data_IF_650359658806
#
_entry.id   IF_650359658806
#
_cell.length_a   1.000
_cell.length_b   1.000
_cell.length_c   1.000
_cell.angle_alpha   90.00
_cell.angle_beta   90.00
_cell.angle_gamma   90.00
#
_symmetry.space_group_name_H-M   'P 1'
#
loop_
_entity.id
_entity.type
_entity.pdbx_description
1 polymer ?
#
# COMPACT_ATOMS: atom_id res chain seq x y z
N UNK A 1 32.67 -0.09 24.31
CA UNK A 1 32.37 -0.57 22.27
C UNK A 1 32.39 -2.20 22.37
N UNK A 2 32.68 -2.95 23.00
CA UNK A 2 31.96 -4.32 22.90
C UNK A 2 31.12 -5.32 23.23
N UNK A 3 30.41 -3.91 24.40
CA UNK A 3 28.93 -4.51 24.85
C UNK A 3 27.75 -4.55 23.56
N UNK A 4 27.85 -3.29 23.49
CA UNK A 4 26.88 -2.73 22.16
C UNK A 4 27.08 -3.73 21.08
N UNK A 5 28.31 -3.97 20.72
CA UNK A 5 28.15 -5.06 19.50
C UNK A 5 27.42 -6.47 19.76
N UNK A 6 27.91 -6.56 21.30
CA UNK A 6 27.29 -8.13 21.61
C UNK A 6 25.68 -8.20 21.58
N UNK A 7 25.03 -6.92 22.27
CA UNK A 7 23.65 -6.94 22.34
C UNK A 7 23.23 -6.93 20.92
N UNK A 8 23.81 -6.34 19.85
CA UNK A 8 23.67 -5.81 18.70
C UNK A 8 23.30 -7.26 18.00
N UNK A 9 23.94 -8.44 18.58
CA UNK A 9 23.88 -9.73 17.91
C UNK A 9 23.09 -10.85 18.24
N UNK A 10 23.06 -10.63 19.17
CA UNK A 10 21.67 -11.76 20.04
C UNK A 10 19.97 -11.26 19.62
N UNK A 11 20.02 -10.16 19.66
CA UNK A 11 18.42 -9.46 19.75
C UNK A 11 17.77 -8.99 18.33
N UNK A 12 18.82 -9.06 17.65
CA UNK A 12 18.19 -8.64 16.11
C UNK A 12 18.33 -9.76 15.17
N UNK A 13 17.06 -10.17 14.16
CA UNK A 13 16.86 -10.91 13.43
C UNK A 13 18.21 -11.14 12.29
N UNK A 14 18.24 -12.26 11.88
CA UNK A 14 18.89 -12.70 10.87
C UNK A 14 18.61 -11.64 9.33
N UNK A 15 19.51 -11.13 8.81
CA UNK A 15 19.44 -10.00 7.27
C UNK A 15 18.48 -11.81 6.63
N UNK A 16 18.87 -12.58 6.42
CA UNK A 16 17.53 -13.43 5.49
C UNK A 16 16.09 -13.36 5.88
N UNK A 17 16.14 -13.20 7.53
CA UNK A 17 14.68 -13.78 8.08
C UNK A 17 14.00 -12.69 7.81
N UNK A 18 15.07 -10.83 7.76
CA UNK A 18 14.19 -9.63 6.99
C UNK A 18 13.95 -9.60 5.88
N UNK A 19 14.33 -9.88 5.02
CA UNK A 19 14.30 -10.17 3.82
C UNK A 19 12.72 -10.62 4.06
N UNK A 20 13.02 -12.21 4.35
CA UNK A 20 11.47 -12.94 4.16
C UNK A 20 10.58 -12.48 4.86
N UNK A 21 11.06 -11.86 5.92
CA UNK A 21 9.50 -10.79 6.54
C UNK A 21 8.81 -10.04 5.42
N UNK A 22 10.29 -8.92 4.92
CA UNK A 22 9.90 -7.68 3.85
C UNK A 22 9.15 -7.93 2.91
N UNK A 23 10.00 -9.19 2.17
CA UNK A 23 8.46 -10.05 0.85
C UNK A 23 7.32 -10.42 1.20
N UNK A 24 6.81 -10.90 2.25
CA UNK A 24 5.54 -11.16 2.91
C UNK A 24 4.76 -10.37 3.43
N UNK A 25 5.54 -8.87 3.94
CA UNK A 25 4.46 -7.94 4.49
C UNK A 25 4.22 -6.82 3.29
N UNK A 26 5.29 -6.85 1.94
CA UNK A 26 5.32 -6.12 0.84
C UNK A 26 4.23 -6.73 -0.12
N UNK A 27 3.74 -7.71 0.34
CA UNK A 27 2.21 -8.06 -0.75
C UNK A 27 1.40 -8.43 0.17
N UNK A 28 1.36 -8.55 1.13
CA UNK A 28 0.01 -9.01 1.86
C UNK A 28 -0.48 -7.28 2.51
N UNK A 29 0.55 -6.80 2.74
CA UNK A 29 0.00 -5.39 3.16
C UNK A 29 -0.80 -4.37 2.00
N UNK A 30 0.19 -3.92 1.05
CA UNK A 30 -1.41 -3.53 -0.19
C UNK A 30 -2.37 -4.63 -0.32
N UNK A 31 -2.53 -6.12 -0.20
CA UNK A 31 -3.76 -6.39 -0.64
C UNK A 31 -4.84 -6.22 0.16
N UNK A 32 -4.34 -5.85 1.74
CA UNK A 32 -5.50 -5.60 2.85
C UNK A 32 -5.87 -4.39 2.90
N UNK A 33 -4.98 -3.65 2.22
CA UNK A 33 -5.20 -2.02 2.27
C UNK A 33 -6.49 -1.75 0.80
N UNK A 34 -6.20 -2.30 -0.20
CA UNK A 34 -7.32 -2.57 -1.17
C UNK A 34 -8.76 -3.63 -0.81
N UNK A 35 -8.33 -4.35 -0.16
CA UNK A 35 -9.69 -5.51 0.30
C UNK A 35 -10.73 -4.83 1.05
N UNK A 36 -10.20 -3.52 1.89
CA UNK A 36 -10.34 -2.60 2.89
C UNK A 36 -10.99 -1.97 2.16
N UNK A 37 -10.26 -1.01 1.08
CA UNK A 37 -10.78 0.13 0.54
C UNK A 37 -12.25 -0.05 -0.17
N UNK A 38 -12.12 -1.30 -1.03
CA UNK A 38 -13.37 -1.84 -1.71
C UNK A 38 -14.59 -2.61 -0.72
N UNK A 39 -14.24 -2.42 0.56
CA UNK A 39 -15.00 -2.69 1.84
C UNK A 39 -15.33 -1.20 2.07
N UNK A 40 -14.71 -0.04 2.31
CA UNK A 40 -15.26 0.70 2.84
C UNK A 40 -16.29 1.79 1.92
N UNK A 41 -15.78 1.45 0.15
CA UNK A 41 -16.30 1.98 -0.78
C UNK A 41 -17.45 1.27 -0.63
N UNK A 42 -17.74 -0.25 -0.64
CA UNK A 42 -19.57 -0.92 -0.31
C UNK A 42 -20.17 -0.06 0.67
N UNK A 43 -19.30 0.24 2.05
CA UNK A 43 -20.35 0.75 3.10
C UNK A 43 -20.55 2.08 2.70
N UNK A 44 -20.29 2.66 2.09
CA UNK A 44 -20.94 4.27 1.69
C UNK A 44 -22.11 3.82 1.12
N UNK A 45 -21.64 3.01 0.04
CA UNK A 45 -22.67 2.55 -0.81
C UNK A 45 -24.10 2.14 -0.38
N UNK A 46 -24.23 1.12 0.54
CA UNK A 46 -24.91 1.18 1.28
C UNK A 46 -25.49 2.18 2.65
N UNK A 47 -25.04 3.09 2.58
CA UNK A 47 -25.68 4.21 3.16
C UNK A 47 -25.19 4.03 4.84
N UNK A 48 -24.19 3.33 5.24
CA UNK A 48 -23.54 2.94 6.71
C UNK A 48 -23.20 4.16 7.32
N UNK A 49 -23.34 4.02 8.90
CA UNK A 49 -23.24 5.32 9.74
C UNK A 49 -21.70 5.62 8.94
N UNK A 50 -21.09 6.98 9.06
CA UNK A 50 -20.26 7.51 8.35
C UNK A 50 -19.13 7.96 9.74
N UNK A 51 -18.19 7.36 9.65
CA UNK A 51 -17.03 7.79 10.86
C UNK A 51 -16.10 7.41 9.81
N UNK A 52 -14.51 8.29 9.83
CA UNK A 52 -13.62 8.03 9.67
C UNK A 52 -12.58 6.97 10.22
N UNK A 53 -12.95 6.38 11.38
CA UNK A 53 -12.55 5.18 12.37
C UNK A 53 -13.80 4.29 11.81
N UNK A 54 -13.94 3.93 11.04
CA UNK A 54 -14.65 3.06 10.72
C UNK A 54 -13.96 1.26 10.42
N UNK A 55 -14.52 0.22 10.74
CA UNK A 55 -14.22 -1.00 10.07
C UNK A 55 -13.04 -1.41 9.15
N UNK A 56 -13.38 -1.14 8.02
CA UNK A 56 -12.99 -0.93 7.03
C UNK A 56 -11.69 0.44 6.66
N UNK A 57 -11.78 1.43 7.49
CA UNK A 57 -10.97 2.47 7.86
C UNK A 57 -9.44 1.99 8.69
N UNK A 58 -9.96 0.96 9.57
CA UNK A 58 -9.01 0.40 10.74
C UNK A 58 -8.16 -0.57 9.83
N UNK A 59 -8.45 -1.35 9.10
CA UNK A 59 -8.04 -2.29 8.30
C UNK A 59 -7.79 -1.94 7.48
N UNK A 60 -8.23 -0.85 6.64
CA UNK A 60 -7.15 0.01 5.44
C UNK A 60 -5.12 -0.01 6.37
N UNK A 61 -5.77 1.38 7.80
CA UNK A 61 -4.17 1.51 8.31
C UNK A 61 -3.88 -0.03 9.05
N UNK A 62 -4.52 -1.03 9.30
CA UNK A 62 -3.44 -2.35 9.42
C UNK A 62 -2.64 -2.37 8.15
N UNK A 63 -3.07 -2.88 6.99
CA UNK A 63 -2.39 -2.42 6.03
C UNK A 63 -1.59 -1.97 5.36
N UNK A 64 -1.68 -0.48 5.67
CA UNK A 64 -0.44 0.16 5.44
C UNK A 64 0.63 0.56 6.70
N UNK A 65 -0.19 -0.14 8.08
CA UNK A 65 0.84 -0.30 9.11
C UNK A 65 1.74 -1.55 9.00
N UNK A 66 1.42 -2.71 7.95
CA UNK A 66 2.32 -3.88 7.27
C UNK A 66 3.11 -3.17 6.20
N UNK A 67 2.94 -2.55 5.20
CA UNK A 67 3.49 -1.98 4.53
C UNK A 67 4.94 -1.57 5.55
N UNK A 68 4.45 -0.45 6.14
CA UNK A 68 5.21 0.34 6.69
C UNK A 68 6.54 -0.33 7.71
N UNK A 69 5.69 -1.60 8.00
CA UNK A 69 6.82 -2.01 9.15
C UNK A 69 7.76 -2.74 7.63
N UNK A 70 7.70 -3.01 6.63
CA UNK A 70 8.51 -3.42 5.46
C UNK A 70 9.26 -2.93 5.28
N UNK A 71 8.84 -1.48 5.34
CA UNK A 71 10.04 -0.53 5.30
C UNK A 71 11.29 -0.13 6.74
N UNK A 72 10.48 0.22 7.13
CA UNK A 72 11.65 -0.50 8.39
C UNK A 72 12.44 -1.39 8.73
N UNK A 73 12.21 -2.56 8.33
CA UNK A 73 12.66 -3.53 8.18
C UNK A 73 13.64 -3.34 6.71
N UNK A 74 13.36 -3.17 5.45
CA UNK A 74 13.93 -2.77 4.71
C UNK A 74 15.00 -1.92 5.21
N UNK A 75 15.21 -0.99 5.98
CA UNK A 75 15.54 0.74 6.55
C UNK A 75 16.89 -0.26 7.02
N UNK A 76 16.77 -0.89 7.98
CA UNK A 76 17.44 -1.99 8.58
C UNK A 76 18.64 -2.84 7.70
N UNK A 77 17.77 -3.75 6.85
CA UNK A 77 18.80 -4.16 5.51
C UNK A 77 19.68 -3.20 4.89
N UNK A 78 19.24 -2.21 4.79
CA UNK A 78 20.06 -1.40 4.12
C UNK A 78 20.66 -0.62 4.56
N UNK A 79 20.69 -0.13 5.98
CA UNK A 79 22.14 0.15 6.60
C UNK A 79 23.15 -0.53 6.99
N UNK A 80 23.00 -1.96 7.11
CA UNK A 80 23.58 -2.95 7.13
C UNK A 80 24.30 -3.91 6.18
N UNK A 81 24.43 -2.96 4.99
CA UNK A 81 24.73 -3.40 3.70
C UNK A 81 24.88 -4.67 3.54
N UNK A 82 23.53 -5.31 3.74
CA UNK A 82 22.93 -6.71 3.60
C UNK A 82 22.48 -7.31 2.34
N UNK A 83 21.83 -6.17 1.15
CA UNK A 83 21.30 -6.14 0.21
C UNK A 83 21.69 -5.65 -0.98
N UNK A 84 22.13 -5.97 -1.77
CA UNK A 84 22.71 -5.23 -3.35
C UNK A 84 21.82 -5.53 -4.54
N UNK A 85 22.15 -4.80 -5.70
CA UNK A 85 21.25 -4.97 -6.76
C UNK A 85 20.00 -5.07 -6.62
N UNK A 86 19.04 -5.67 -7.59
CA UNK A 86 17.84 -5.55 -7.86
C UNK A 86 17.06 -5.97 -6.10
N UNK A 87 17.38 -6.68 -5.29
CA UNK A 87 16.99 -6.73 -4.20
C UNK A 87 17.23 -5.38 -3.51
N UNK A 88 17.84 -4.76 -3.63
CA UNK A 88 18.22 -3.20 -2.95
C UNK A 88 16.88 -2.25 -3.04
N UNK A 89 17.28 -2.10 -4.71
CA UNK A 89 15.93 -1.31 -5.80
C UNK A 89 14.66 -1.84 -5.10
N UNK A 90 14.34 -3.43 -5.24
CA UNK A 90 13.08 -3.78 -4.65
C UNK A 90 12.39 -2.80 -3.29
N UNK A 91 13.33 -3.02 -2.42
CA UNK A 91 13.19 -2.84 -0.98
C UNK A 91 13.25 -0.97 -0.94
N UNK A 92 13.91 -0.14 -1.57
CA UNK A 92 13.80 1.51 -1.99
C UNK A 92 11.89 1.60 -2.38
N UNK A 93 11.86 0.73 -2.98
CA UNK A 93 10.58 0.97 -3.33
C UNK A 93 9.64 0.72 -2.64
N UNK A 94 9.40 -0.36 -1.91
CA UNK A 94 8.54 -0.65 -0.76
C UNK A 94 8.77 0.73 0.91
N UNK A 95 9.90 1.35 0.48
CA UNK A 95 9.89 2.07 1.41
C UNK A 95 9.40 3.68 1.11
N UNK A 96 9.71 3.83 0.11
CA UNK A 96 9.01 5.11 -1.07
C UNK A 96 7.80 4.78 -1.42
N UNK A 97 6.80 3.81 -1.21
CA UNK A 97 5.92 3.35 -1.28
C UNK A 97 4.93 3.62 0.03
N UNK A 98 5.83 2.81 1.17
CA UNK A 98 4.98 2.94 2.51
C UNK A 98 4.97 4.46 3.21
N UNK A 99 6.17 5.10 2.72
CA UNK A 99 6.40 6.43 2.72
C UNK A 99 4.71 7.48 2.43
N UNK A 100 4.56 7.03 0.60
CA UNK A 100 3.49 8.01 -0.01
C UNK A 100 2.17 7.18 0.84
N UNK A 101 1.71 5.85 1.20
CA UNK A 101 0.71 5.82 1.90
C UNK A 101 0.49 6.20 2.54
N UNK A 102 0.84 6.46 4.34
CA UNK A 102 1.53 7.10 5.40
C UNK A 102 1.16 8.42 4.94
N UNK A 103 1.81 9.19 4.47
CA UNK A 103 1.36 10.72 4.11
C UNK A 103 -0.10 11.08 3.30
N UNK A 104 0.04 10.33 2.60
CA UNK A 104 -1.25 10.39 1.68
C UNK A 104 -2.94 9.98 3.11
N UNK A 105 -2.49 8.73 3.11
CA UNK A 105 -3.59 8.57 4.10
C UNK A 105 -4.03 9.64 5.66
N UNK A 106 -3.08 10.14 6.18
CA UNK A 106 -3.14 11.23 7.19
C UNK A 106 -3.36 12.70 6.25
N UNK A 107 -3.31 12.40 4.57
CA UNK A 107 -3.94 14.09 4.00
C UNK A 107 -4.92 13.69 3.69
N UNK A 108 -5.66 12.50 3.63
CA UNK A 108 -6.99 12.10 3.42
C UNK A 108 -8.08 12.31 4.86
N UNK A 109 -7.16 11.48 5.71
CA UNK A 109 -8.07 12.29 7.00
C UNK A 109 -8.45 13.54 6.90
N UNK A 110 -7.40 14.34 6.81
CA UNK A 110 -7.70 15.65 6.72
C UNK A 110 -8.47 16.61 5.75
N UNK A 111 -8.70 15.81 4.49
CA UNK A 111 -9.22 16.28 3.17
C UNK A 111 -10.96 15.54 3.99
N UNK A 112 -11.33 14.37 4.57
CA UNK A 112 -12.35 14.70 5.43
C UNK A 112 -12.77 15.21 6.06
N UNK A 113 -11.90 15.96 7.07
CA UNK A 113 -12.34 16.52 8.06
C UNK A 113 -12.45 17.96 7.61
N UNK A 114 -12.26 18.52 6.35
CA UNK A 114 -12.45 20.13 5.67
C UNK A 114 -13.54 19.80 4.70
N UNK A 115 -13.56 18.81 4.04
CA UNK A 115 -14.38 18.42 3.18
C UNK A 115 -15.34 17.69 3.10
N UNK A 116 -15.80 17.00 3.87
CA UNK A 116 -16.84 15.68 4.20
C UNK A 116 -15.98 14.47 3.62
N UNK A 117 -16.62 13.49 3.73
CA UNK A 117 -15.87 12.10 3.74
C UNK A 117 -16.46 11.99 2.40
N UNK A 118 -15.25 11.62 1.14
CA UNK A 118 -15.49 11.26 -0.16
C UNK A 118 -15.39 9.75 -0.63
N UNK A 119 -15.65 9.59 -1.71
CA UNK A 119 -15.61 8.57 -2.50
C UNK A 119 -14.82 7.33 -3.15
N UNK A 120 -14.45 6.23 -3.09
CA UNK A 120 -13.16 5.68 -3.48
C UNK A 120 -12.13 6.75 -4.35
N UNK A 121 -12.71 7.33 -5.64
CA UNK A 121 -12.13 7.82 -6.30
C UNK A 121 -12.12 9.09 -5.79
N UNK A 122 -11.52 10.04 -5.16
CA UNK A 122 -11.23 11.19 -4.51
C UNK A 122 -9.68 11.76 -4.79
N UNK A 123 -9.06 12.83 -5.14
CA UNK A 123 -8.39 13.56 -5.16
C UNK A 123 -7.03 13.21 -4.03
N UNK A 124 -7.48 12.91 -2.48
CA UNK A 124 -6.98 12.58 -1.75
C UNK A 124 -6.41 10.91 -1.71
N UNK A 125 -7.18 10.11 -2.21
CA UNK A 125 -7.00 8.64 -2.61
C UNK A 125 -5.89 8.50 -3.50
N UNK A 126 -5.78 9.43 -4.54
CA UNK A 126 -4.47 8.73 -5.64
C UNK A 126 -3.07 8.80 -5.21
N UNK A 127 -2.97 9.82 -4.60
CA UNK A 127 -1.00 9.47 -4.06
C UNK A 127 -1.02 8.23 -3.11
N UNK A 128 -2.29 7.58 -2.19
CA UNK A 128 -2.46 6.17 -1.54
C UNK A 128 -2.15 5.24 -2.85
N UNK A 129 -2.91 5.43 -4.12
CA UNK A 129 -2.77 4.17 -4.61
C UNK A 129 -1.37 3.89 -5.67
N UNK A 130 -0.80 5.05 -5.50
CA UNK A 130 0.31 5.36 -6.33
C UNK A 130 1.64 4.82 -5.29
N UNK A 131 1.09 4.80 -4.18
CA UNK A 131 2.48 4.04 -2.77
C UNK A 131 2.23 2.74 -2.89
N UNK A 132 0.69 2.33 -3.51
CA UNK A 132 0.29 0.50 -3.66
C UNK A 132 0.69 0.13 -4.85
N UNK A 133 1.08 0.86 -5.97
CA UNK A 133 2.04 0.48 -7.26
C UNK A 133 3.38 0.26 -6.56
N UNK A 134 3.77 1.83 -6.41
CA UNK A 134 5.42 1.47 -5.91
C UNK A 134 5.76 0.75 -4.89
N UNK A 135 4.80 0.07 -3.85
CA UNK A 135 5.28 -1.03 -2.64
C UNK A 135 5.14 -2.43 -3.59
N UNK A 136 4.23 -2.63 -4.20
CA UNK A 136 3.88 -3.45 -5.37
C UNK A 136 5.20 -3.82 -6.33
N UNK A 137 5.77 -3.27 -6.94
CA UNK A 137 6.33 -3.15 -8.07
C UNK A 137 8.26 -3.13 -7.11
N UNK A 138 8.19 -3.01 -5.45
CA UNK A 138 8.71 -3.03 -4.83
C UNK A 138 8.71 -4.71 -4.37
N UNK A 139 7.85 -5.29 -4.24
CA UNK A 139 7.06 -6.98 -3.45
C UNK A 139 8.15 -7.60 -4.81
N UNK A 140 7.70 -7.42 -5.80
CA UNK A 140 7.66 -8.30 -7.13
C UNK A 140 9.15 -8.14 -7.37
N UNK A 141 10.25 -7.12 -7.50
CA UNK A 141 11.71 -7.07 -7.64
C UNK A 141 12.53 -7.63 -6.27
N UNK A 142 12.03 -7.70 -4.82
CA UNK A 142 12.04 -8.80 -3.90
C UNK A 142 12.31 -10.23 -4.34
N UNK A 143 11.03 -10.42 -4.43
CA UNK A 143 10.56 -11.85 -4.99
C UNK A 143 11.16 -12.35 -6.13
N UNK A 144 11.50 -11.58 -7.08
CA UNK A 144 12.35 -11.70 -8.19
C UNK A 144 13.72 -12.44 -7.73
N UNK A 145 14.68 -11.61 -6.77
CA UNK A 145 15.73 -11.81 -6.47
C UNK A 145 15.71 -13.15 -5.22
N UNK A 146 14.36 -13.87 -4.94
CA UNK A 146 14.28 -15.18 -4.03
C UNK A 146 13.48 -16.12 -4.37
N UNK A 147 13.31 -15.72 -6.07
CA UNK A 147 13.07 -17.16 -6.68
C UNK A 147 13.48 -18.49 -6.34
N UNK A 148 14.68 -18.64 -6.10
CA UNK A 148 15.25 -20.19 -5.62
C UNK A 148 14.82 -20.47 -4.18
N UNK A 149 13.99 -20.16 -3.73
CA UNK A 149 13.43 -19.90 -1.85
C UNK A 149 11.73 -20.69 -2.02
N UNK A 150 11.19 -20.78 -0.50
CA UNK A 150 10.20 -21.00 -0.78
C UNK A 150 8.84 -19.60 -0.72
N UNK A 151 10.13 -18.71 -0.83
CA UNK A 151 9.38 -17.56 -1.28
C UNK A 151 8.52 -17.49 -2.70
N UNK A 152 9.28 -18.09 -3.74
CA UNK A 152 8.68 -18.48 -4.87
C UNK A 152 7.11 -18.38 -4.68
N UNK A 153 6.50 -19.24 -4.01
CA UNK A 153 5.32 -19.46 -4.32
C UNK A 153 3.78 -17.83 -4.14
N UNK A 154 4.84 -16.92 -3.62
CA UNK A 154 4.08 -15.39 -3.43
C UNK A 154 4.61 -14.86 -4.66
N UNK A 155 5.46 -15.01 -5.67
CA UNK A 155 5.72 -14.45 -6.85
C UNK A 155 4.59 -14.32 -7.74
N UNK A 156 4.20 -15.34 -8.12
CA UNK A 156 2.52 -15.00 -8.74
C UNK A 156 1.79 -14.04 -8.12
N UNK A 157 1.05 -14.16 -6.70
CA UNK A 157 0.70 -12.93 -6.25
C UNK A 157 0.72 -11.82 -6.26
N UNK A 158 2.04 -11.60 -6.11
CA UNK A 158 2.94 -10.44 -6.47
C UNK A 158 2.44 -9.47 -7.49
N UNK A 159 2.78 -10.17 -8.63
CA UNK A 159 2.83 -9.86 -10.36
C UNK A 159 1.65 -9.11 -10.20
N UNK A 160 0.35 -10.33 -9.87
CA UNK A 160 -1.07 -9.99 -9.75
C UNK A 160 -1.25 -8.90 -8.95
N UNK A 161 -0.98 -8.78 -7.86
CA UNK A 161 -1.10 -7.60 -7.00
C UNK A 161 -1.02 -6.62 -8.08
N UNK A 162 0.76 -6.13 -8.11
CA UNK A 162 1.02 -4.91 -9.15
C UNK A 162 0.35 -4.55 -10.56
N UNK A 163 -0.24 -5.85 -11.30
CA UNK A 163 -1.14 -5.63 -12.22
C UNK A 163 -2.31 -5.00 -11.75
N UNK A 164 -3.08 -5.77 -11.32
CA UNK A 164 -4.17 -4.96 -10.69
C UNK A 164 -3.87 -3.48 -10.09
N UNK A 165 -3.60 -3.54 -9.02
CA UNK A 165 -3.09 -1.85 -8.98
C UNK A 165 -2.78 -0.72 -9.71
N UNK A 166 -1.67 -1.34 -10.33
CA UNK A 166 -1.59 -0.25 -11.98
C UNK A 166 -2.82 -0.36 -13.30
N UNK A 167 -3.52 -1.27 -13.16
CA UNK A 167 -4.70 -1.00 -13.44
C UNK A 167 -5.84 -0.36 -12.96
N UNK A 168 -5.68 -0.40 -11.95
CA UNK A 168 -6.55 0.11 -11.12
C UNK A 168 -6.25 1.97 -10.88
N UNK A 169 -5.31 1.71 -10.81
CA UNK A 169 -4.68 3.58 -10.84
C UNK A 169 -5.36 4.09 -12.11
N UNK A 170 -4.73 3.59 -13.25
CA UNK A 170 -5.09 3.63 -14.44
C UNK A 170 -6.47 4.10 -14.90
N UNK A 171 -7.12 3.03 -14.30
CA UNK A 171 -8.94 3.29 -14.33
C UNK A 171 -9.50 4.56 -13.18
N UNK A 172 -9.03 5.11 -12.64
CA UNK A 172 -9.34 5.85 -11.39
C UNK A 172 -8.77 7.16 -11.96
N UNK A 173 -7.30 7.83 -12.36
CA UNK A 173 -7.16 8.68 -13.49
C UNK A 173 -7.71 8.52 -15.05
N UNK A 174 -8.05 7.51 -15.45
CA UNK A 174 -8.83 7.87 -17.17
C UNK A 174 -10.21 8.55 -16.07
N UNK A 175 -11.14 7.75 -15.19
CA UNK A 175 -12.18 8.41 -14.96
C UNK A 175 -12.17 9.75 -14.40
N UNK A 176 -11.22 10.40 -13.67
CA UNK A 176 -10.95 11.94 -13.28
C UNK A 176 -10.72 12.73 -14.21
N UNK A 177 -9.96 12.36 -15.19
CA UNK A 177 -9.59 13.05 -16.86
C UNK A 177 -11.34 13.04 -17.46
N UNK A 178 -12.05 12.06 -17.44
CA UNK A 178 -13.23 11.71 -18.31
C UNK A 178 -14.30 11.86 -17.59
N UNK A 179 -14.56 13.25 -16.15
CA UNK A 179 -15.99 13.31 -15.53
C UNK A 179 -16.53 14.79 -16.59
N UNK A 180 -16.05 14.60 -16.97
CA UNK A 180 -16.72 15.69 -18.22
C UNK A 180 -17.78 15.27 -18.95
N UNK A 181 -18.64 13.46 -18.76
CA UNK A 181 -19.22 13.29 -19.54
C UNK A 181 -20.03 12.67 -19.18
N UNK A 182 -20.31 12.11 -17.66
CA UNK A 182 -21.36 11.04 -17.78
C UNK A 182 -21.58 10.23 -16.13
N UNK A 183 -23.08 10.88 -15.42
CA UNK A 183 -23.61 10.55 -14.45
C UNK A 183 -24.33 8.93 -14.84
N UNK A 184 -22.45 7.81 -14.82
CA UNK A 184 -23.64 6.48 -14.79
C UNK A 184 -23.05 6.14 -13.43
N UNK A 185 -23.79 5.04 -13.32
CA UNK A 185 -24.18 4.23 -11.60
C UNK A 185 -23.14 4.22 -11.25
N UNK A 186 -21.55 3.45 -12.45
CA UNK A 186 -19.99 3.75 -11.39
C UNK A 186 -20.00 4.73 -10.87
N UNK A 187 -20.22 6.23 -11.76
CA UNK A 187 -19.81 7.15 -10.79
C UNK A 187 -20.88 7.48 -9.02
N UNK A 188 -21.77 7.12 -9.02
CA UNK A 188 -22.33 6.87 -7.76
C UNK A 188 -21.80 5.65 -6.94
N UNK A 189 -21.42 4.65 -7.73
CA UNK A 189 -20.67 3.53 -6.63
C UNK A 189 -19.07 4.25 -6.20
N UNK A 190 -18.84 4.77 -7.10
CA UNK A 190 -16.51 5.36 -6.62
C UNK A 190 -16.60 6.67 -6.33
N UNK A 191 -17.83 7.17 -6.59
CA UNK A 191 -17.56 8.79 -6.16
C UNK A 191 -18.72 9.28 -5.53
N UNK A 192 -18.48 9.97 -4.61
CA UNK A 192 -19.39 10.91 -3.43
C UNK A 192 -20.19 11.94 -4.52
N UNK A 193 -21.18 11.17 -5.16
CA UNK A 193 -22.35 11.72 -6.46
C UNK A 193 -21.69 11.68 -7.86
N UNK A 194 -22.85 12.01 -8.25
CA UNK A 194 -22.25 13.19 -9.73
C UNK A 194 -21.93 14.10 -9.06
N UNK A 195 -20.60 14.90 -10.16
CA UNK A 195 -20.02 15.96 -10.34
C UNK A 195 -20.98 16.62 -11.36
N UNK A 196 -21.90 17.23 -10.47
CA UNK A 196 -22.64 17.96 -11.53
C UNK A 196 -22.00 19.21 -10.49
N UNK A 197 -21.23 20.04 -12.13
CA UNK A 197 -21.21 21.04 -11.82
C UNK A 197 -22.03 22.38 -11.27
#
# INVERSE_FOLDING_TARGET
MRLISRISNSTIAKSSTLVSLVSILAVIGPIVIVSAGFWDAISHLQKSPEFFWSPSHIVVYFGVSMTSCAAIMGIMLIIRKSVRGSLKTGIKLVIVGAVLQTVSGFGDSLSHDVFGIDGLISWSHQPLELGLVIASLGAVLILKNREHTKLRLFLPFSIVAFMFFTTWLIFNLVLFFGHTIQCIQIYEIFSSGCSIL
#
